data_IF_444583526015
#
_entry.id   IF_444583526015
#
_cell.length_a   1.000
_cell.length_b   1.000
_cell.length_c   1.000
_cell.angle_alpha   90.00
_cell.angle_beta   90.00
_cell.angle_gamma   90.00
#
_symmetry.space_group_name_H-M   'P 1'
#
loop_
_entity.id
_entity.type
_entity.pdbx_description
1 polymer ?
#
# COMPACT_ATOMS: atom_id res chain seq x y z
N UNK A 1 39.24 -21.20 -17.41
CA UNK A 1 38.77 -22.06 -16.31
C UNK A 1 37.41 -21.14 -15.99
N UNK A 2 36.03 -21.30 -16.56
CA UNK A 2 35.02 -20.83 -16.52
C UNK A 2 34.14 -21.67 -15.30
N UNK A 3 33.63 -20.28 -14.59
CA UNK A 3 33.41 -20.98 -13.48
C UNK A 3 32.09 -19.90 -13.52
N UNK A 4 31.08 -21.18 -14.24
CA UNK A 4 29.75 -21.13 -13.72
C UNK A 4 28.97 -20.13 -12.74
N UNK A 5 28.19 -18.55 -12.69
CA UNK A 5 27.44 -17.73 -12.63
C UNK A 5 26.29 -18.75 -12.34
N UNK A 6 25.89 -19.31 -10.94
CA UNK A 6 24.61 -19.72 -10.49
C UNK A 6 23.50 -18.45 -11.01
N UNK A 7 22.58 -19.38 -11.29
CA UNK A 7 21.08 -18.38 -11.10
C UNK A 7 20.75 -17.76 -11.03
N UNK A 8 21.27 -17.75 -9.08
CA UNK A 8 21.02 -16.86 -8.22
C UNK A 8 21.99 -15.38 -8.56
N UNK A 9 23.06 -15.68 -9.09
CA UNK A 9 23.88 -14.68 -9.51
C UNK A 9 23.58 -13.62 -10.56
N UNK A 10 22.53 -14.74 -11.37
CA UNK A 10 21.80 -13.88 -12.63
C UNK A 10 20.81 -13.17 -12.61
N UNK A 11 19.96 -13.62 -11.38
CA UNK A 11 18.97 -13.37 -10.91
C UNK A 11 19.17 -12.13 -9.81
N UNK A 12 20.68 -12.21 -9.12
CA UNK A 12 20.90 -11.00 -8.28
C UNK A 12 21.23 -9.90 -9.41
N UNK A 13 22.08 -10.53 -10.02
CA UNK A 13 22.32 -8.76 -11.25
C UNK A 13 20.96 -8.55 -11.99
N UNK A 14 19.84 -9.33 -11.99
CA UNK A 14 18.49 -8.86 -12.93
C UNK A 14 17.94 -8.11 -11.98
N UNK A 15 17.92 -8.23 -10.50
CA UNK A 15 17.94 -7.52 -9.49
C UNK A 15 18.14 -6.24 -9.15
N UNK A 16 19.55 -5.84 -9.10
CA UNK A 16 20.51 -4.74 -9.19
C UNK A 16 20.32 -4.19 -10.32
N UNK A 17 20.03 -4.64 -12.02
CA UNK A 17 19.31 -3.73 -13.29
C UNK A 17 18.33 -3.31 -12.99
N UNK A 18 17.60 -4.01 -12.18
CA UNK A 18 15.83 -3.44 -11.81
C UNK A 18 15.91 -1.98 -10.92
N UNK A 19 17.03 -1.83 -10.30
CA UNK A 19 17.22 -1.03 -9.27
C UNK A 19 17.90 0.08 -9.80
N UNK A 20 18.34 0.05 -10.64
CA UNK A 20 19.80 1.52 -11.36
C UNK A 20 19.33 1.75 -12.30
N UNK A 21 18.08 2.02 -12.98
CA UNK A 21 17.46 2.98 -14.14
C UNK A 21 16.25 2.36 -13.78
N UNK A 22 15.38 3.79 -12.63
CA UNK A 22 14.14 3.72 -12.46
C UNK A 22 13.48 4.20 -14.33
N UNK A 23 14.15 3.68 -15.30
CA UNK A 23 13.39 3.63 -16.47
C UNK A 23 12.16 3.36 -16.65
N UNK A 24 11.45 2.12 -16.32
CA UNK A 24 10.54 1.95 -16.18
C UNK A 24 9.59 2.84 -15.87
N UNK A 25 9.59 4.01 -15.26
CA UNK A 25 8.95 5.34 -15.06
C UNK A 25 9.08 6.27 -15.89
N UNK A 26 10.07 5.71 -16.82
CA UNK A 26 10.15 7.30 -18.56
C UNK A 26 9.84 5.86 -19.67
N UNK A 27 8.13 5.96 -19.27
CA UNK A 27 6.98 5.33 -20.29
C UNK A 27 7.25 6.38 -21.42
N UNK A 28 6.89 5.94 -22.30
CA UNK A 28 6.83 6.18 -23.89
C UNK A 28 5.21 7.19 -23.81
N UNK A 29 5.04 8.50 -25.00
CA UNK A 29 3.69 9.21 -25.07
C UNK A 29 2.56 8.24 -24.88
N UNK A 30 2.85 6.83 -25.41
CA UNK A 30 1.80 6.13 -25.76
C UNK A 30 1.18 5.11 -25.35
N UNK A 31 2.08 5.11 -24.18
CA UNK A 31 2.04 4.00 -22.89
C UNK A 31 1.14 4.54 -21.47
N UNK A 32 0.82 5.65 -21.81
CA UNK A 32 0.10 6.66 -20.56
C UNK A 32 -1.13 6.47 -20.53
N UNK A 33 -1.99 6.45 -21.38
CA UNK A 33 -3.34 5.93 -21.24
C UNK A 33 -3.65 4.49 -21.00
N UNK A 34 -4.48 4.75 -19.73
CA UNK A 34 -5.18 3.76 -18.78
C UNK A 34 -4.61 3.18 -17.73
N UNK A 35 -5.73 2.54 -16.49
CA UNK A 35 -6.16 2.86 -15.65
C UNK A 35 -4.72 1.74 -14.98
N UNK A 36 -4.11 2.08 -13.88
CA UNK A 36 -2.67 1.19 -13.47
C UNK A 36 -3.14 1.11 -11.59
N UNK A 37 -2.72 0.05 -11.51
CA UNK A 37 -2.79 -0.32 -9.99
C UNK A 37 -0.82 -0.49 -9.56
N UNK A 38 -0.58 -0.13 -8.57
CA UNK A 38 0.91 -0.58 -8.37
C UNK A 38 0.22 -0.78 -6.66
N UNK A 39 1.39 -1.87 -6.11
CA UNK A 39 1.24 -2.51 -4.79
C UNK A 39 2.61 -2.30 -4.29
N UNK A 40 3.20 -1.15 -3.59
CA UNK A 40 4.50 -1.58 -2.90
C UNK A 40 4.73 -1.23 -1.07
N UNK A 41 6.04 -1.95 -0.92
CA UNK A 41 5.90 -1.95 0.05
C UNK A 41 6.89 -1.10 0.68
N UNK A 42 7.22 -0.25 1.81
CA UNK A 42 8.57 0.76 2.22
C UNK A 42 8.29 0.30 4.00
N UNK A 43 9.40 0.35 4.25
CA UNK A 43 9.93 1.08 6.28
C UNK A 43 9.70 2.17 6.50
N UNK A 44 9.10 2.88 8.02
CA UNK A 44 9.29 3.94 8.29
C UNK A 44 10.70 4.03 8.67
N UNK A 45 11.69 5.52 8.66
CA UNK A 45 13.04 5.72 9.08
C UNK A 45 13.03 6.17 10.57
N UNK A 46 11.86 6.51 10.93
CA UNK A 46 11.46 6.29 12.37
C UNK A 46 9.82 6.06 12.55
N UNK A 47 9.57 5.39 13.87
CA UNK A 47 8.39 4.64 14.20
C UNK A 47 7.38 6.36 14.20
N UNK A 48 6.16 6.27 14.04
CA UNK A 48 5.67 7.46 13.97
C UNK A 48 4.44 6.84 14.45
N UNK A 49 3.72 7.75 15.23
CA UNK A 49 2.28 7.86 15.92
C UNK A 49 1.60 7.27 15.36
N UNK A 50 0.11 6.68 15.50
CA UNK A 50 -1.05 6.75 14.41
C UNK A 50 -1.41 7.80 14.75
N UNK A 51 -1.51 8.61 15.31
CA UNK A 51 -1.79 10.36 15.04
C UNK A 51 -1.11 11.08 13.76
N UNK A 52 0.08 11.04 13.81
CA UNK A 52 1.03 10.90 12.83
C UNK A 52 0.76 10.22 11.25
N UNK A 53 0.15 8.90 11.19
CA UNK A 53 -0.05 7.98 10.61
C UNK A 53 -1.10 8.80 9.60
N UNK A 54 -2.34 8.56 10.65
CA UNK A 54 -3.41 9.09 10.22
C UNK A 54 -3.48 10.80 9.52
N UNK A 55 -2.61 11.80 9.93
CA UNK A 55 -2.28 13.03 9.09
C UNK A 55 -1.41 13.08 7.92
N UNK A 56 -0.76 11.77 8.27
CA UNK A 56 0.00 11.41 6.24
C UNK A 56 -1.37 10.94 5.70
N UNK A 57 -2.04 10.13 6.33
CA UNK A 57 -3.40 9.42 5.09
C UNK A 57 -3.91 10.66 4.92
N UNK A 58 -4.26 11.03 5.78
CA UNK A 58 -5.22 12.91 5.44
C UNK A 58 -5.25 13.21 4.45
N UNK A 59 -3.25 14.36 4.37
CA UNK A 59 -2.51 14.31 3.28
C UNK A 59 -2.69 13.82 1.96
N UNK A 60 -3.03 12.14 2.05
CA UNK A 60 -2.60 11.67 1.41
C UNK A 60 -3.86 11.60 0.63
N UNK A 61 -4.33 11.26 1.04
CA UNK A 61 -6.32 11.00 0.28
C UNK A 61 -6.75 12.62 0.22
N UNK A 62 -6.46 13.60 0.43
CA UNK A 62 -6.78 15.11 -0.26
C UNK A 62 -5.83 15.06 -1.62
N UNK A 63 -4.36 14.74 -1.59
CA UNK A 63 -3.56 15.00 -2.49
C UNK A 63 -3.98 14.01 -3.99
N UNK A 64 -4.35 12.62 -3.32
CA UNK A 64 -5.46 11.67 -4.06
C UNK A 64 -6.37 11.81 -4.99
N UNK A 65 -7.08 12.45 -4.27
CA UNK A 65 -8.64 13.18 -4.35
C UNK A 65 -8.35 14.16 -5.67
N UNK A 66 -7.75 15.02 -5.71
CA UNK A 66 -7.43 15.99 -6.77
C UNK A 66 -6.58 14.87 -7.90
N UNK A 67 -5.86 14.22 -7.70
CA UNK A 67 -5.22 13.12 -8.96
C UNK A 67 -6.51 12.38 -9.45
N UNK A 68 -7.51 11.81 -8.81
CA UNK A 68 -8.22 10.48 -9.34
C UNK A 68 -7.33 9.52 -9.09
N UNK A 69 -6.91 9.91 -7.77
CA UNK A 69 -6.35 8.38 -7.24
C UNK A 69 -6.75 7.45 -5.86
N UNK A 70 -7.13 6.57 -6.35
CA UNK A 70 -7.59 5.68 -5.34
C UNK A 70 -6.32 4.90 -4.19
N UNK A 71 -6.73 4.47 -3.00
CA UNK A 71 -5.36 3.36 -2.61
C UNK A 71 -6.25 3.07 -0.61
N UNK A 72 -5.27 1.89 -0.85
CA UNK A 72 -5.54 1.35 0.89
C UNK A 72 -4.20 0.95 1.08
N UNK A 73 -3.99 1.16 2.48
CA UNK A 73 -2.60 0.87 3.02
C UNK A 73 -2.99 -0.06 4.39
N UNK A 74 -2.03 -1.04 4.62
CA UNK A 74 -1.27 -1.95 5.85
C UNK A 74 -1.09 -0.76 6.38
N UNK A 75 -0.41 -0.99 7.50
CA UNK A 75 0.60 -0.31 8.03
C UNK A 75 1.07 -1.69 9.73
N UNK A 76 2.14 -2.19 9.78
CA UNK A 76 2.39 -2.68 11.37
C UNK A 76 3.61 -2.25 11.43
N UNK A 77 4.38 -2.20 13.11
CA UNK A 77 5.70 -2.41 13.33
C UNK A 77 6.51 -1.27 12.31
N UNK A 78 5.71 0.15 11.94
CA UNK A 78 6.54 0.96 11.05
C UNK A 78 6.61 0.56 9.17
N UNK A 79 6.46 -0.85 9.39
CA UNK A 79 5.94 -1.85 7.62
C UNK A 79 4.69 -1.31 7.44
N UNK A 80 4.86 -0.78 6.13
CA UNK A 80 3.69 -0.54 4.77
C UNK A 80 3.89 -1.12 4.16
N UNK A 81 2.35 -2.07 3.18
CA UNK A 81 2.25 -2.26 2.11
C UNK A 81 0.70 -1.17 1.90
N UNK A 82 0.85 -1.03 0.61
CA UNK A 82 0.01 0.12 0.01
C UNK A 82 -0.47 -0.29 -1.16
N UNK A 83 -1.47 -0.41 -1.58
CA UNK A 83 -1.73 -0.12 -3.20
C UNK A 83 -2.49 0.78 -3.81
N UNK A 84 -1.97 1.81 -4.31
CA UNK A 84 -2.32 2.70 -5.41
C UNK A 84 -3.13 2.31 -6.47
N UNK A 85 -4.16 3.37 -7.25
CA UNK A 85 -4.90 2.88 -8.50
C UNK A 85 -5.00 4.42 -8.96
N UNK A 86 -5.12 4.39 -10.42
CA UNK A 86 -5.90 5.39 -11.00
C UNK A 86 -5.13 5.37 -12.57
N UNK A 87 -5.04 6.52 -12.87
CA UNK A 87 -4.75 6.67 -14.25
C UNK A 87 -2.99 6.97 -14.52
N UNK A 88 -2.47 6.16 -15.45
CA UNK A 88 -0.78 5.25 -15.22
C UNK A 88 -0.34 6.92 -15.03
N UNK A 89 -0.56 8.10 -16.06
CA UNK A 89 0.63 9.40 -15.60
C UNK A 89 0.10 9.54 -13.99
N UNK A 90 -1.09 9.48 -13.15
CA UNK A 90 -1.03 10.52 -12.14
C UNK A 90 -0.70 9.16 -10.90
N UNK A 91 -0.43 8.33 -11.32
CA UNK A 91 -0.31 7.41 -10.29
C UNK A 91 1.51 7.19 -10.28
N UNK A 92 1.95 7.03 -11.96
CA UNK A 92 3.70 7.35 -11.67
C UNK A 92 3.86 8.62 -11.24
N UNK A 93 3.71 9.77 -11.50
CA UNK A 93 3.89 11.16 -10.56
C UNK A 93 3.78 10.79 -8.98
N UNK A 94 2.96 10.30 -8.83
CA UNK A 94 2.60 10.59 -7.76
C UNK A 94 4.15 9.47 -7.02
N UNK A 95 3.98 8.16 -7.54
CA UNK A 95 5.12 6.62 -7.42
C UNK A 95 6.26 7.63 -6.95
N UNK A 96 6.82 8.45 -7.92
CA UNK A 96 8.01 9.06 -7.96
C UNK A 96 8.43 9.87 -6.78
N UNK A 97 7.16 10.50 -6.46
CA UNK A 97 7.08 11.51 -5.08
C UNK A 97 7.14 10.92 -3.98
N UNK A 98 6.26 9.59 -3.44
CA UNK A 98 6.45 8.58 -2.77
C UNK A 98 8.19 8.05 -2.50
N UNK A 99 8.82 7.61 -3.76
CA UNK A 99 10.12 6.61 -3.30
C UNK A 99 11.27 8.38 -2.97
N UNK A 100 10.92 9.47 -2.97
CA UNK A 100 12.02 10.45 -2.84
C UNK A 100 11.17 10.67 -1.36
N UNK A 101 10.46 10.38 -0.32
CA UNK A 101 10.02 10.74 0.89
C UNK A 101 11.10 10.06 1.59
N UNK A 102 11.84 11.10 2.39
CA UNK A 102 12.64 10.67 3.56
C UNK A 102 12.35 10.07 4.64
N UNK A 103 11.01 10.17 4.76
CA UNK A 103 10.32 9.58 6.23
C UNK A 103 10.21 7.77 5.76
N UNK A 104 10.99 7.33 4.97
CA UNK A 104 10.66 5.83 4.97
C UNK A 104 12.03 5.21 3.60
N UNK A 105 12.40 4.55 3.77
CA UNK A 105 13.46 3.28 3.19
C UNK A 105 12.97 2.16 3.21
N UNK A 106 13.74 1.43 2.27
CA UNK A 106 13.47 -0.16 1.85
C UNK A 106 12.19 -0.46 0.54
N UNK A 107 12.38 0.86 -0.31
CA UNK A 107 10.92 0.57 -1.20
C UNK A 107 11.12 -0.65 -2.06
N UNK A 108 10.26 -1.52 -1.68
CA UNK A 108 10.28 -2.14 -2.46
C UNK A 108 8.59 -2.51 -3.84
N UNK A 109 8.76 -2.77 -4.82
CA UNK A 109 7.74 -2.61 -5.94
C UNK A 109 6.92 -4.04 -5.56
N UNK A 110 5.77 -4.58 -5.24
CA UNK A 110 5.52 -6.22 -5.18
C UNK A 110 4.88 -6.14 -6.47
N UNK A 111 3.79 -5.50 -6.90
CA UNK A 111 2.86 -5.90 -8.12
C UNK A 111 3.04 -4.55 -8.97
N UNK A 112 3.19 -4.47 -10.11
CA UNK A 112 2.20 -3.24 -11.31
C UNK A 112 1.67 -3.87 -11.92
N UNK A 113 0.08 -3.46 -12.10
CA UNK A 113 -0.22 -4.36 -13.13
C UNK A 113 -1.32 -2.78 -14.11
N UNK A 114 -1.30 -2.90 -15.01
CA UNK A 114 -1.61 -1.92 -16.28
C UNK A 114 -3.15 -2.45 -16.98
N UNK A 115 -4.07 -1.65 -16.85
CA UNK A 115 -5.03 -1.66 -17.96
C UNK A 115 -6.19 -2.37 -17.15
N UNK A 116 -6.07 -2.59 -15.82
CA UNK A 116 -6.87 -2.95 -15.31
C UNK A 116 -8.55 -2.34 -15.38
N UNK A 117 -9.56 -3.06 -15.30
CA UNK A 117 -10.52 -2.89 -15.98
C UNK A 117 -11.29 -1.52 -14.81
N UNK A 118 -11.27 -2.37 -13.33
CA UNK A 118 -11.99 -1.29 -12.50
C UNK A 118 -10.79 -1.31 -11.16
N UNK A 119 -11.16 -0.33 -10.37
CA UNK A 119 -10.45 -0.44 -9.09
C UNK A 119 -10.81 -1.06 -8.06
N UNK A 120 -9.73 -1.84 -7.57
CA UNK A 120 -9.93 -2.82 -6.26
C UNK A 120 -10.08 -2.20 -4.90
N UNK A 121 -9.24 -1.05 -4.97
CA UNK A 121 -9.37 -0.36 -3.75
C UNK A 121 -10.21 0.88 -3.84
N UNK A 122 -11.21 1.33 -4.42
CA UNK A 122 -12.06 2.35 -5.17
C UNK A 122 -12.34 2.84 -4.28
N UNK A 123 -12.98 2.53 -2.90
CA UNK A 123 -13.62 2.97 -1.83
C UNK A 123 -13.30 4.43 -1.17
N UNK A 124 -12.12 4.55 -1.25
CA UNK A 124 -11.44 5.67 -0.67
C UNK A 124 -10.33 6.14 -1.57
N UNK A 125 -10.32 7.64 -1.56
CA UNK A 125 -8.72 8.58 -1.99
C UNK A 125 -7.62 8.08 -1.54
N UNK A 126 -7.74 7.61 -0.18
CA UNK A 126 -6.44 6.79 0.77
C UNK A 126 -7.18 6.65 1.96
N UNK A 127 -6.52 5.25 2.42
CA UNK A 127 -7.08 4.81 3.93
C UNK A 127 -6.01 3.52 4.23
N UNK A 128 -5.75 4.07 6.11
CA UNK A 128 -5.12 3.05 6.06
C UNK A 128 -5.63 2.06 7.45
N UNK A 129 -5.31 0.89 7.28
CA UNK A 129 -5.64 0.18 8.64
C UNK A 129 -3.95 -0.11 9.20
N UNK A 130 -4.52 -0.52 10.51
CA UNK A 130 -3.61 -1.11 11.40
C UNK A 130 -3.55 -2.05 12.18
N UNK A 131 -2.43 -2.89 11.96
CA UNK A 131 -2.54 -4.46 12.49
C UNK A 131 -1.32 -4.64 13.40
N UNK A 132 -1.56 -3.92 14.67
CA UNK A 132 -1.10 -4.35 16.08
C UNK A 132 -1.39 -5.10 16.69
N UNK A 133 -2.52 -5.55 16.18
CA UNK A 133 -3.30 -6.85 17.23
C UNK A 133 -3.24 -8.55 16.33
N UNK A 134 -2.99 -9.03 17.49
CA UNK A 134 -2.32 -10.74 16.94
C UNK A 134 -3.70 -11.28 16.74
N UNK A 135 -5.14 -11.05 17.72
CA UNK A 135 -6.51 -11.51 17.61
C UNK A 135 -6.78 -11.17 16.36
N UNK A 136 -6.69 -9.59 16.02
CA UNK A 136 -7.21 -9.54 14.91
C UNK A 136 -6.42 -10.34 13.48
N UNK A 137 -5.02 -10.31 13.83
CA UNK A 137 -4.43 -11.33 13.10
C UNK A 137 -5.17 -12.26 12.25
N UNK A 138 -5.32 -13.47 13.78
CA UNK A 138 -5.85 -14.23 14.05
C UNK A 138 -7.32 -14.59 13.02
N UNK A 139 -7.86 -13.25 13.77
CA UNK A 139 -9.54 -13.74 13.32
C UNK A 139 -9.69 -13.04 11.87
N UNK A 140 -8.49 -12.20 10.93
CA UNK A 140 -8.93 -11.92 10.25
C UNK A 140 -8.32 -12.56 8.69
N UNK A 141 -7.26 -12.98 9.21
CA UNK A 141 -6.28 -13.81 8.07
C UNK A 141 -6.00 -15.31 8.27
N UNK A 142 -6.42 -15.49 9.69
CA UNK A 142 -6.25 -17.30 9.87
C UNK A 142 -4.48 -16.88 10.99
N UNK A 143 -4.36 -18.06 11.51
CA UNK A 143 -3.19 -18.55 12.58
C UNK A 143 -2.08 -18.31 11.89
N UNK A 144 -2.10 -18.43 10.89
CA UNK A 144 -0.91 -18.99 9.84
C UNK A 144 -0.22 -17.76 9.52
N UNK A 145 -0.70 -16.49 9.60
CA UNK A 145 -0.17 -15.20 9.18
C UNK A 145 0.21 -14.13 10.45
N UNK A 146 1.08 -13.76 10.71
CA UNK A 146 1.77 -12.92 11.51
C UNK A 146 2.42 -11.40 10.61
N UNK A 147 2.41 -10.21 11.68
CA UNK A 147 3.12 -9.44 11.21
C UNK A 147 4.76 -9.31 10.57
N UNK A 148 5.28 -9.80 11.07
CA UNK A 148 6.53 -10.90 10.50
C UNK A 148 7.16 -11.04 9.49
N UNK A 149 5.67 -11.29 8.61
CA UNK A 149 6.00 -11.03 7.09
C UNK A 149 5.90 -9.98 6.32
N UNK A 150 5.00 -8.73 6.98
CA UNK A 150 5.45 -7.28 6.65
C UNK A 150 6.55 -7.29 6.96
N UNK A 151 7.05 -7.60 7.93
CA UNK A 151 8.77 -6.67 8.51
C UNK A 151 9.44 -7.61 8.00
N UNK A 152 9.58 -8.49 6.85
CA UNK A 152 10.49 -9.64 6.36
C UNK A 152 11.04 -8.76 5.77
N UNK A 153 12.54 -9.26 5.64
CA UNK A 153 13.51 -8.65 4.61
C UNK A 153 13.12 -9.39 3.18
N UNK A 154 12.67 -10.40 3.22
CA UNK A 154 12.50 -10.94 2.20
C UNK A 154 12.08 -10.07 1.02
N UNK A 155 11.71 -10.78 -0.91
CA UNK A 155 10.95 -9.94 -1.38
C UNK A 155 9.41 -10.52 -1.16
N UNK A 156 8.53 -9.98 -1.02
CA UNK A 156 7.09 -10.39 -0.66
C UNK A 156 6.26 -10.80 -1.74
N UNK A 157 5.67 -12.02 -1.66
CA UNK A 157 4.72 -12.70 -3.08
C UNK A 157 3.98 -11.74 -3.45
N UNK A 158 3.56 -11.26 -4.76
CA UNK A 158 2.34 -10.78 -4.93
C UNK A 158 1.09 -11.09 -4.64
N UNK A 159 0.60 -12.44 -4.60
CA UNK A 159 -0.28 -12.54 -4.41
C UNK A 159 -0.59 -12.79 -2.38
N UNK A 160 0.16 -12.85 -2.22
CA UNK A 160 0.11 -12.88 -0.90
C UNK A 160 -0.14 -11.28 0.16
N UNK A 161 0.54 -10.54 -0.90
CA UNK A 161 0.22 -8.85 -0.43
C UNK A 161 -0.94 -8.43 -1.17
N UNK A 162 -1.04 -8.59 -2.24
CA UNK A 162 -2.89 -8.55 -2.72
C UNK A 162 -3.78 -9.20 -1.98
N UNK A 163 -4.00 -10.20 -1.57
CA UNK A 163 -4.52 -11.12 -0.43
C UNK A 163 -4.31 -10.04 0.79
N UNK A 164 -3.71 -9.84 1.44
CA UNK A 164 -3.53 -9.18 2.66
C UNK A 164 -4.18 -7.97 2.73
N UNK A 165 -3.99 -7.09 1.51
CA UNK A 165 -4.69 -5.96 1.12
C UNK A 165 -6.23 -5.78 1.04
N UNK A 166 -6.58 -7.28 -0.03
CA UNK A 166 -7.95 -7.13 0.06
C UNK A 166 -8.88 -7.17 1.03
N UNK A 167 -8.46 -8.57 2.42
CA UNK A 167 -8.77 -9.10 3.31
C UNK A 167 -9.09 -7.48 4.38
N UNK A 168 -8.10 -7.02 4.56
CA UNK A 168 -8.13 -5.96 5.39
C UNK A 168 -8.73 -4.96 4.86
N UNK A 169 -9.12 -4.33 3.57
CA UNK A 169 -9.83 -3.69 2.76
C UNK A 169 -11.19 -3.85 2.59
N UNK A 170 -11.69 -5.31 2.80
CA UNK A 170 -13.10 -5.76 3.28
C UNK A 170 -13.29 -5.41 4.59
N UNK A 171 -12.72 -5.81 5.22
CA UNK A 171 -12.80 -5.22 6.82
C UNK A 171 -12.96 -4.09 6.81
N UNK A 172 -12.22 -2.89 6.62
CA UNK A 172 -12.58 -1.23 6.72
C UNK A 172 -13.88 -1.50 5.96
N UNK A 173 -14.00 -1.62 4.96
CA UNK A 173 -15.62 -1.33 4.37
C UNK A 173 -16.40 -1.77 5.16
N UNK A 174 -16.61 -2.76 5.45
CA UNK A 174 -17.78 -3.74 6.55
C UNK A 174 -17.81 -3.01 7.67
N UNK A 175 -16.44 -2.30 8.50
CA UNK A 175 -16.85 -1.50 9.67
C UNK A 175 -17.64 0.02 9.18
N UNK A 176 -17.02 0.52 8.14
CA UNK A 176 -17.23 1.64 7.85
C UNK A 176 -18.54 1.98 7.21
N UNK A 177 -19.24 0.79 6.99
CA UNK A 177 -20.89 0.54 6.82
C UNK A 177 -21.74 0.44 8.17
N UNK A 178 -21.17 -0.17 9.24
CA UNK A 178 -21.40 -0.61 10.57
C UNK A 178 -21.92 1.13 11.30
N UNK A 179 -20.69 1.96 10.74
CA UNK A 179 -20.41 3.02 11.45
C UNK A 179 -21.53 4.14 10.94
N UNK A 180 -21.57 4.23 9.34
CA UNK A 180 -22.90 4.81 8.88
C UNK A 180 -24.21 4.57 9.48
N UNK A 181 -24.51 2.95 9.64
CA UNK A 181 -25.91 2.63 9.75
C UNK A 181 -25.83 2.85 11.16
N UNK A 182 -25.03 2.97 12.19
CA UNK A 182 -24.94 3.56 13.73
C UNK A 182 -25.36 4.92 13.39
N UNK A 183 -25.02 6.04 12.57
CA UNK A 183 -25.09 7.12 12.39
C UNK A 183 -26.04 8.08 11.62
N UNK A 184 -27.55 7.54 11.84
CA UNK A 184 -28.63 7.97 10.98
C UNK A 184 -29.17 9.23 11.64
N UNK A 185 -28.21 10.42 10.99
CA UNK A 185 -27.89 11.82 11.54
C UNK A 185 -27.49 12.48 11.24
N UNK A 186 -27.17 13.33 10.04
CA UNK A 186 -26.53 13.99 9.14
C UNK A 186 -24.97 13.30 8.39
N UNK A 187 -25.13 13.87 6.87
CA UNK A 187 -23.52 13.82 6.31
C UNK A 187 -22.24 13.79 7.05
N UNK A 188 -21.70 12.96 6.53
CA UNK A 188 -20.26 13.17 6.05
C UNK A 188 -19.59 13.88 7.16
N UNK A 189 -18.66 13.38 8.39
CA UNK A 189 -17.85 13.74 8.74
C UNK A 189 -16.67 12.32 9.01
N UNK A 190 -15.64 12.66 8.75
CA UNK A 190 -14.15 12.22 9.33
C UNK A 190 -14.49 11.57 10.84
N UNK A 191 -14.20 10.37 10.57
CA UNK A 191 -14.22 9.64 12.04
C UNK A 191 -13.16 10.17 13.09
N UNK A 192 -13.74 10.30 14.22
CA UNK A 192 -13.40 11.42 15.15
C UNK A 192 -12.07 10.62 16.11
N UNK A 193 -11.35 10.88 16.50
CA UNK A 193 -10.41 10.16 17.59
C UNK A 193 -10.85 9.28 18.26
N UNK A 194 -11.73 9.87 19.03
CA UNK A 194 -12.23 9.60 20.66
C UNK A 194 -12.85 8.19 20.52
N UNK A 195 -12.92 7.51 19.87
CA UNK A 195 -14.06 5.97 19.63
C UNK A 195 -12.83 4.90 20.24
N UNK A 196 -11.38 4.96 19.90
CA UNK A 196 -10.39 3.86 20.03
C UNK A 196 -9.21 3.53 21.14
N UNK A 197 -9.68 4.60 21.89
CA UNK A 197 -9.40 4.08 23.38
C UNK A 197 -10.16 3.60 24.21
N UNK A 198 -10.45 2.44 24.45
CA UNK A 198 -10.70 1.90 25.77
C UNK A 198 -9.82 0.96 25.92
N UNK A 199 -9.33 0.96 27.31
CA UNK A 199 -8.35 0.28 27.67
C UNK A 199 -8.95 -0.44 28.25
#
# INVERSE_FOLDING_TARGET
MLCILSSDFLEYLNSLVSMLTWEWLKVSPAERTGMLQIVFRSQLTRLLSYVEIQRLCLAAAKNNSKAGVTGFAVECGGAFLVSIEGDAREVREMLNRIIQDPRHDTFDVVCCEEGIERRRFGTWAMNVMFLDDDLFWSRVFGADFSCDQLLSPRKMEPAFALGLLSMAYQYACAQAEMASSLSSGRAGRLPRIRHMFRR
#
